data_IF_105732399108
#
_entry.id   IF_105732399108
#
_cell.length_a   1.000
_cell.length_b   1.000
_cell.length_c   1.000
_cell.angle_alpha   90.00
_cell.angle_beta   90.00
_cell.angle_gamma   90.00
#
_symmetry.space_group_name_H-M   'P 1'
#
loop_
_entity.id
_entity.type
_entity.pdbx_description
1 polymer ?
#
# COMPACT_ATOMS: atom_id res chain seq x y z
N UNK A 1 -33.00 58.04 11.06
CA UNK A 1 -32.49 58.87 9.91
C UNK A 1 -31.52 58.63 9.88
N UNK A 2 -30.96 57.70 8.87
CA UNK A 2 -29.71 57.64 8.23
C UNK A 2 -28.69 56.99 8.57
N UNK A 3 -27.66 56.28 8.73
CA UNK A 3 -27.29 55.20 7.21
C UNK A 3 -26.78 54.64 7.40
N UNK A 4 -26.18 52.93 7.17
CA UNK A 4 -25.75 52.62 5.74
C UNK A 4 -25.58 50.90 5.95
N UNK A 5 -26.33 50.11 5.46
CA UNK A 5 -26.20 49.15 5.08
C UNK A 5 -24.53 48.83 4.41
N UNK A 6 -23.46 47.83 4.99
CA UNK A 6 -22.69 47.40 4.22
C UNK A 6 -22.67 45.94 4.25
N UNK A 7 -22.93 45.31 2.75
CA UNK A 7 -22.66 44.02 3.04
C UNK A 7 -21.40 43.32 2.13
N UNK A 8 -21.42 42.44 2.53
CA UNK A 8 -20.72 41.25 2.24
C UNK A 8 -19.42 41.24 1.74
N UNK A 9 -18.62 40.61 2.14
CA UNK A 9 -17.52 39.17 2.23
C UNK A 9 -17.56 38.83 2.66
N UNK A 10 -18.38 37.55 3.20
CA UNK A 10 -18.00 36.69 3.98
C UNK A 10 -17.34 36.23 2.72
N UNK A 11 -16.10 35.94 2.77
CA UNK A 11 -15.03 34.77 2.27
C UNK A 11 -14.58 33.49 3.30
N UNK A 12 -15.80 32.54 2.52
CA UNK A 12 -15.74 31.26 3.04
C UNK A 12 -14.57 30.83 3.24
N UNK A 13 -14.20 30.84 3.93
CA UNK A 13 -12.73 30.13 4.33
C UNK A 13 -13.06 29.18 4.55
N UNK A 14 -13.41 27.58 3.43
CA UNK A 14 -13.51 26.79 3.80
C UNK A 14 -12.24 25.91 4.11
N UNK A 15 -11.80 26.23 6.03
CA UNK A 15 -11.41 25.19 6.99
C UNK A 15 -12.13 24.13 6.52
N UNK A 16 -11.23 23.64 4.95
CA UNK A 16 -11.34 21.78 5.07
C UNK A 16 -10.47 21.88 6.36
N UNK A 17 -10.99 20.85 7.47
CA UNK A 17 -10.42 20.29 8.73
C UNK A 17 -9.52 18.98 8.20
N UNK A 18 -8.41 19.91 8.15
CA UNK A 18 -7.62 18.86 7.79
C UNK A 18 -7.52 17.69 9.17
N UNK A 19 -8.23 17.01 8.72
CA UNK A 19 -8.36 15.75 9.61
C UNK A 19 -6.74 15.71 9.99
N UNK A 20 -6.02 15.60 11.33
CA UNK A 20 -4.91 15.23 11.51
C UNK A 20 -4.90 13.67 11.59
N UNK A 21 -4.14 13.03 10.59
CA UNK A 21 -4.24 11.45 10.77
C UNK A 21 -5.19 10.75 9.16
N UNK A 22 -5.74 11.84 8.47
CA UNK A 22 -6.03 11.13 6.54
C UNK A 22 -4.60 11.66 6.00
N UNK A 23 -3.17 11.29 5.66
CA UNK A 23 -2.23 10.96 4.81
C UNK A 23 -1.88 9.41 4.53
N UNK A 24 -2.89 8.59 4.11
CA UNK A 24 -2.65 7.15 3.94
C UNK A 24 -2.85 7.04 2.51
N UNK A 25 -1.45 6.67 1.75
CA UNK A 25 -1.73 5.65 0.80
C UNK A 25 -2.70 6.20 -0.55
N UNK A 26 -3.03 7.17 -0.80
CA UNK A 26 -4.32 7.42 -1.55
C UNK A 26 -4.11 6.50 -2.77
N UNK A 27 -4.65 6.18 -2.95
CA UNK A 27 -5.31 5.66 -4.96
C UNK A 27 -4.02 4.44 -5.19
N UNK A 28 -3.20 3.59 -4.10
CA UNK A 28 -2.72 2.67 -4.23
C UNK A 28 -3.53 1.66 -4.25
N UNK A 29 -3.40 0.76 -5.28
CA UNK A 29 -4.12 -0.14 -5.53
C UNK A 29 -3.08 -1.20 -5.41
N UNK A 30 -3.79 -2.40 -5.17
CA UNK A 30 -3.51 -3.87 -4.56
C UNK A 30 -4.52 -4.76 -5.30
N UNK A 31 -4.03 -6.13 -5.54
CA UNK A 31 -4.26 -7.55 -5.92
C UNK A 31 -4.48 -8.38 -5.14
N UNK A 32 -5.24 -9.29 -4.67
CA UNK A 32 -5.20 -10.35 -3.80
C UNK A 32 -5.47 -11.66 -4.28
N UNK A 33 -4.33 -12.37 -4.85
CA UNK A 33 -4.58 -13.54 -5.20
C UNK A 33 -4.90 -15.04 -4.20
N UNK A 34 -5.61 -15.77 -4.62
CA UNK A 34 -5.96 -16.76 -3.62
C UNK A 34 -5.06 -18.38 -3.76
N UNK A 35 -5.04 -18.82 -3.12
CA UNK A 35 -4.48 -20.31 -2.82
C UNK A 35 -4.61 -20.87 -4.55
N UNK A 36 -5.64 -20.94 -5.37
CA UNK A 36 -5.87 -21.41 -6.61
C UNK A 36 -5.28 -20.66 -7.85
N UNK A 37 -4.63 -19.78 -7.11
CA UNK A 37 -4.55 -18.55 -8.46
C UNK A 37 -5.03 -17.86 -8.78
N UNK A 38 -6.84 -17.75 -9.09
CA UNK A 38 -7.29 -16.67 -9.17
C UNK A 38 -7.43 -15.71 -7.99
N UNK A 39 -7.75 -14.53 -8.77
CA UNK A 39 -7.76 -13.22 -7.99
C UNK A 39 -9.37 -12.92 -7.10
N UNK A 40 -8.87 -11.97 -5.97
CA UNK A 40 -9.99 -11.69 -5.29
C UNK A 40 -10.70 -10.37 -6.16
N UNK A 41 -11.62 -10.53 -6.64
CA UNK A 41 -12.60 -9.35 -7.58
C UNK A 41 -14.25 -9.54 -6.85
N UNK A 42 -14.47 -8.25 -7.17
CA UNK A 42 -15.92 -7.60 -7.21
C UNK A 42 -16.58 -8.29 -8.34
N UNK A 43 -17.64 -9.33 -8.00
CA UNK A 43 -18.58 -9.39 -9.17
C UNK A 43 -19.90 -9.13 -8.75
N UNK A 44 -20.44 -8.26 -9.67
CA UNK A 44 -22.13 -7.93 -10.33
C UNK A 44 -23.02 -8.89 -10.19
N UNK A 45 -23.77 -9.19 -9.60
CA UNK A 45 -25.11 -10.18 -9.79
C UNK A 45 -24.46 -11.53 -9.51
N UNK A 46 -23.16 -11.80 -9.23
CA UNK A 46 -22.49 -13.08 -9.44
C UNK A 46 -23.04 -14.51 -8.19
N UNK A 47 -23.85 -13.75 -7.34
CA UNK A 47 -24.09 -14.06 -5.67
C UNK A 47 -25.62 -13.73 -5.56
N UNK A 48 -26.65 -14.50 -5.45
CA UNK A 48 -28.00 -14.58 -5.00
C UNK A 48 -28.05 -13.39 -3.55
N UNK A 49 -27.84 -12.19 -3.42
CA UNK A 49 -28.20 -11.92 -1.57
C UNK A 49 -30.11 -11.55 -1.66
N UNK A 50 -30.16 -11.56 -0.33
CA UNK A 50 -31.38 -11.36 0.57
C UNK A 50 -31.67 -10.38 -0.08
N UNK A 51 -33.04 -9.94 -0.95
CA UNK A 51 -33.67 -9.17 -1.40
C UNK A 51 -32.89 -8.27 -2.36
N UNK A 52 -31.86 -8.58 -3.31
CA UNK A 52 -31.47 -8.48 -4.24
C UNK A 52 -30.39 -7.11 -3.75
N UNK A 53 -30.21 -6.92 -2.30
CA UNK A 53 -30.18 -4.71 -2.13
C UNK A 53 -28.43 -4.98 -2.08
N UNK A 54 -27.33 -6.73 -2.40
CA UNK A 54 -26.44 -6.47 -2.28
C UNK A 54 -25.89 -6.79 -3.34
N UNK A 55 -25.84 -6.35 -4.60
CA UNK A 55 -26.02 -7.00 -6.24
C UNK A 55 -24.21 -7.37 -6.35
N UNK A 56 -23.30 -6.41 -5.40
CA UNK A 56 -21.88 -7.04 -6.07
C UNK A 56 -21.12 -7.67 -4.74
N UNK A 57 -20.49 -8.57 -4.67
CA UNK A 57 -20.36 -9.24 -4.24
C UNK A 57 -18.01 -9.83 -4.20
N UNK A 58 -17.56 -10.56 -3.26
CA UNK A 58 -16.68 -10.89 -3.59
C UNK A 58 -16.18 -12.23 -3.91
N UNK A 59 -15.67 -12.50 -5.37
CA UNK A 59 -15.69 -13.73 -5.76
C UNK A 59 -13.96 -14.26 -5.97
N UNK A 60 -13.71 -15.62 -6.36
CA UNK A 60 -12.33 -15.79 -6.68
C UNK A 60 -12.35 -16.52 -8.06
N UNK A 61 -12.76 -15.76 -9.14
CA UNK A 61 -12.66 -16.28 -10.75
C UNK A 61 -11.85 -15.10 -11.46
N UNK A 62 -11.23 -14.13 -11.40
CA UNK A 62 -10.60 -13.62 -12.41
C UNK A 62 -9.03 -14.68 -12.39
N UNK A 63 -8.61 -14.28 -13.95
CA UNK A 63 -7.39 -14.87 -14.16
C UNK A 63 -6.39 -13.61 -14.04
N UNK A 64 -6.30 -12.64 -14.18
CA UNK A 64 -5.56 -11.67 -14.07
C UNK A 64 -5.49 -10.21 -13.35
N UNK A 65 -4.53 -9.91 -12.42
CA UNK A 65 -4.26 -8.77 -10.99
C UNK A 65 -4.83 -7.73 -11.65
N UNK A 66 -5.01 -7.09 -12.92
CA UNK A 66 -5.01 -6.03 -13.66
C UNK A 66 -6.50 -5.54 -14.24
N UNK A 67 -7.39 -6.65 -14.27
CA UNK A 67 -9.03 -6.82 -14.48
C UNK A 67 -9.31 -5.47 -13.18
N UNK A 68 -10.18 -4.67 -13.88
CA UNK A 68 -10.54 -3.46 -12.62
C UNK A 68 -11.03 -3.36 -12.06
N UNK A 69 -12.02 -4.99 -11.78
CA UNK A 69 -12.72 -5.34 -10.77
C UNK A 69 -12.04 -6.47 -9.68
N UNK A 70 -10.64 -6.45 -10.26
CA UNK A 70 -9.70 -7.23 -9.33
C UNK A 70 -8.80 -6.50 -8.27
N UNK A 71 -8.77 -5.12 -8.61
CA UNK A 71 -7.98 -4.15 -8.02
C UNK A 71 -9.06 -3.36 -6.78
N UNK A 72 -8.17 -3.23 -5.78
CA UNK A 72 -8.80 -2.83 -4.74
C UNK A 72 -7.82 -1.72 -4.24
N UNK A 73 -8.03 -0.23 -3.82
CA UNK A 73 -7.49 0.51 -2.83
C UNK A 73 -6.77 0.54 -1.67
N UNK A 74 -6.23 -0.03 -0.86
CA UNK A 74 -5.79 -0.24 0.08
C UNK A 74 -5.93 1.06 1.07
N UNK A 75 -6.82 1.27 1.91
CA UNK A 75 -7.22 2.35 2.63
C UNK A 75 -6.63 1.91 4.28
N UNK A 76 -5.39 3.11 4.87
CA UNK A 76 -5.29 2.83 5.87
C UNK A 76 -6.42 3.47 6.72
N UNK A 77 -7.08 2.52 7.78
CA UNK A 77 -8.14 3.22 9.00
C UNK A 77 -7.39 3.63 10.06
N UNK A 78 -6.03 3.04 10.38
CA UNK A 78 -5.54 3.68 11.82
C UNK A 78 -5.68 2.70 12.74
N UNK A 79 -5.33 2.32 13.66
CA UNK A 79 -5.04 1.08 14.52
C UNK A 79 -4.20 0.02 14.25
N UNK A 80 -3.28 0.01 13.32
CA UNK A 80 -2.89 -0.97 12.36
C UNK A 80 -3.86 -1.79 11.73
N UNK A 81 -4.93 -1.19 11.34
CA UNK A 81 -6.15 -1.89 10.38
C UNK A 81 -6.10 -1.31 9.07
N UNK A 82 -6.58 -1.87 7.83
CA UNK A 82 -6.67 -1.21 6.47
C UNK A 82 -8.93 -1.41 6.19
N UNK A 83 -8.77 -0.86 5.25
CA UNK A 83 -10.10 -1.01 4.44
C UNK A 83 -9.43 -1.45 2.42
N UNK A 84 -10.21 -2.01 2.06
CA UNK A 84 -10.21 -2.35 0.60
C UNK A 84 -11.34 -1.74 0.14
N UNK A 85 -10.87 -0.64 -0.97
CA UNK A 85 -12.16 -0.11 -1.52
C UNK A 85 -11.66 -0.69 -3.30
N UNK A 86 -13.45 -0.61 -3.34
CA UNK A 86 -13.46 -0.92 -4.67
C UNK A 86 -13.61 0.01 -5.84
N UNK A 87 -13.47 -0.48 -7.09
CA UNK A 87 -14.05 0.47 -8.44
C UNK A 87 -14.82 1.14 -8.34
N UNK A 88 -16.06 0.78 -7.41
CA UNK A 88 -17.37 1.24 -7.41
C UNK A 88 -17.31 2.58 -6.51
N UNK A 89 -16.10 2.48 -5.54
CA UNK A 89 -16.42 3.42 -4.44
C UNK A 89 -16.44 3.32 -2.95
N UNK A 90 -17.28 1.81 -2.96
CA UNK A 90 -17.54 1.27 -2.18
C UNK A 90 -16.53 -0.22 -1.59
N UNK A 91 -16.51 0.29 -0.25
CA UNK A 91 -15.72 -0.84 0.51
C UNK A 91 -16.04 -2.00 0.91
N UNK A 92 -15.09 -3.31 0.71
CA UNK A 92 -15.41 -4.62 1.21
C UNK A 92 -15.59 -4.40 2.55
N UNK A 93 -17.16 -5.13 2.76
CA UNK A 93 -17.49 -5.52 4.02
C UNK A 93 -18.00 -6.81 4.31
N UNK A 94 -17.63 -7.02 5.55
CA UNK A 94 -18.64 -8.29 5.99
C UNK A 94 -20.09 -8.19 6.23
N UNK A 95 -20.78 -8.87 5.38
CA UNK A 95 -22.10 -9.23 5.03
C UNK A 95 -22.83 -10.39 5.57
N UNK A 96 -23.50 -10.58 6.98
CA UNK A 96 -24.26 -11.47 7.79
C UNK A 96 -25.36 -11.97 6.97
N UNK A 97 -25.73 -13.37 6.75
CA UNK A 97 -26.80 -13.43 6.62
C UNK A 97 -27.42 -13.26 4.89
N UNK A 98 -26.34 -12.23 4.25
CA UNK A 98 -26.90 -11.56 3.28
C UNK A 98 -26.88 -12.78 1.96
N UNK A 99 -26.49 -13.72 2.44
CA UNK A 99 -26.35 -14.87 0.89
C UNK A 99 -27.26 -15.63 0.82
N UNK A 100 -28.70 -15.87 -0.06
CA UNK A 100 -29.58 -16.71 -0.06
C UNK A 100 -28.98 -18.17 -0.29
N UNK A 101 -28.87 -18.80 0.96
CA UNK A 101 -28.79 -20.57 0.84
C UNK A 101 -26.96 -21.07 1.33
N UNK A 102 -26.47 -19.25 1.51
CA UNK A 102 -24.99 -19.62 1.88
C UNK A 102 -25.25 -20.30 3.15
N UNK A 103 -23.88 -21.14 2.57
CA UNK A 103 -23.48 -22.33 3.45
C UNK A 103 -22.51 -21.93 5.07
N UNK A 104 -22.31 -20.79 4.68
CA UNK A 104 -21.68 -20.25 5.91
C UNK A 104 -22.14 -18.67 6.06
N UNK A 105 -22.19 -17.88 7.30
CA UNK A 105 -23.26 -17.05 7.75
C UNK A 105 -22.59 -15.31 6.68
N UNK A 106 -21.37 -15.42 7.17
CA UNK A 106 -20.57 -14.21 6.37
C UNK A 106 -19.93 -14.44 5.67
N UNK A 107 -20.17 -13.49 4.40
CA UNK A 107 -19.43 -13.22 3.28
C UNK A 107 -19.12 -11.67 2.54
N UNK A 108 -18.06 -11.99 2.19
CA UNK A 108 -17.51 -10.77 1.85
C UNK A 108 -18.67 -9.82 0.73
N UNK A 109 -18.67 -8.39 0.76
CA UNK A 109 -19.09 -8.17 -0.44
C UNK A 109 -19.18 -6.80 -0.40
N UNK A 110 -19.66 -5.62 -1.58
CA UNK A 110 -19.00 -4.58 -1.69
C UNK A 110 -20.54 -3.56 -1.74
N UNK A 111 -20.50 -2.92 -0.19
CA UNK A 111 -21.53 -2.54 0.04
C UNK A 111 -21.16 -0.88 0.96
N UNK A 112 -20.13 -1.16 1.48
CA UNK A 112 -19.80 0.24 2.29
C UNK A 112 -19.91 1.42 2.16
N UNK A 113 -20.41 1.91 2.06
CA UNK A 113 -20.54 3.61 1.13
C UNK A 113 -19.84 4.79 2.30
N UNK A 114 -19.55 4.14 3.29
CA UNK A 114 -19.47 5.43 4.61
C UNK A 114 -18.07 6.07 4.41
N UNK A 115 -17.20 7.31 4.49
CA UNK A 115 -15.96 7.36 3.91
C UNK A 115 -14.99 7.09 5.72
N UNK A 116 -15.70 6.62 6.57
CA UNK A 116 -14.38 6.27 7.31
C UNK A 116 -15.78 4.88 7.87
N UNK A 117 -15.02 3.49 6.83
CA UNK A 117 -15.27 2.38 7.30
C UNK A 117 -15.59 1.97 8.35
N UNK A 118 -17.27 1.23 8.83
CA UNK A 118 -16.95 0.80 10.47
C UNK A 118 -16.51 -0.62 10.47
N UNK A 119 -16.25 -1.08 11.82
CA UNK A 119 -15.55 -2.18 12.25
C UNK A 119 -15.91 -3.53 11.18
N UNK A 120 -16.89 -3.40 10.75
CA UNK A 120 -17.03 -5.01 9.94
C UNK A 120 -16.36 -4.72 8.52
N UNK A 121 -15.94 -3.41 8.08
CA UNK A 121 -15.58 -3.42 6.95
C UNK A 121 -13.78 -2.85 7.13
N UNK A 122 -13.48 -2.87 8.31
CA UNK A 122 -11.96 -2.85 8.51
C UNK A 122 -11.30 -4.28 9.06
N UNK A 123 -10.09 -4.36 8.45
CA UNK A 123 -9.43 -5.83 8.41
C UNK A 123 -7.70 -5.52 9.00
N UNK A 124 -7.47 -6.75 10.13
CA UNK A 124 -5.90 -6.96 10.35
C UNK A 124 -5.20 -7.65 9.47
N UNK A 125 -4.04 -6.82 8.85
CA UNK A 125 -3.08 -7.85 8.61
C UNK A 125 -2.19 -8.74 8.99
N UNK A 126 -1.92 -9.77 8.67
CA UNK A 126 -1.16 -10.53 9.53
C UNK A 126 -0.44 -11.34 8.00
N UNK A 127 1.24 -10.92 8.45
CA UNK A 127 2.13 -11.97 7.82
C UNK A 127 1.92 -13.35 8.34
N UNK A 128 1.98 -14.17 7.32
CA UNK A 128 2.15 -16.25 7.58
C UNK A 128 3.56 -15.87 7.39
N UNK A 129 4.16 -17.14 8.26
CA UNK A 129 5.64 -17.46 8.25
C UNK A 129 5.99 -17.74 6.71
N UNK A 130 4.76 -18.46 5.46
CA UNK A 130 5.22 -18.48 4.12
C UNK A 130 5.46 -17.81 3.48
N UNK A 131 5.27 -16.25 4.03
CA UNK A 131 5.33 -14.77 3.52
C UNK A 131 4.00 -14.80 2.53
N UNK A 132 2.66 -15.45 2.94
CA UNK A 132 1.32 -14.88 2.47
C UNK A 132 0.64 -14.30 3.88
N UNK A 133 -0.64 -13.42 3.15
CA UNK A 133 -1.30 -12.91 4.22
C UNK A 133 -2.56 -13.42 4.25
N UNK A 134 -2.91 -13.01 5.59
CA UNK A 134 -4.57 -13.28 6.30
C UNK A 134 -5.39 -12.38 6.44
N UNK A 135 -6.34 -11.91 6.65
CA UNK A 135 -6.66 -10.69 6.51
C UNK A 135 -7.80 -10.87 8.05
N UNK A 136 -7.58 -10.46 8.94
CA UNK A 136 -9.01 -11.11 9.97
C UNK A 136 -10.03 -9.93 9.90
N UNK A 137 -10.95 -10.51 9.80
CA UNK A 137 -12.19 -9.47 10.48
C UNK A 137 -12.51 -9.26 11.81
N UNK A 138 -13.61 -7.86 11.78
CA UNK A 138 -13.78 -7.40 13.12
C UNK A 138 -14.03 -8.97 13.96
N UNK A 139 -14.92 -10.24 13.36
CA UNK A 139 -15.22 -11.43 14.73
C UNK A 139 -14.14 -12.09 15.22
N UNK A 140 -12.91 -12.01 14.78
CA UNK A 140 -11.69 -12.39 14.94
C UNK A 140 -11.41 -13.77 13.71
N UNK A 141 -12.20 -14.10 12.77
CA UNK A 141 -12.10 -14.89 12.01
C UNK A 141 -11.26 -14.30 10.34
N UNK A 142 -10.70 -15.01 9.63
CA UNK A 142 -9.92 -14.41 8.37
C UNK A 142 -11.02 -14.60 7.22
N UNK A 143 -10.48 -13.48 6.31
CA UNK A 143 -11.08 -13.66 4.79
C UNK A 143 -10.63 -14.81 4.23
N UNK A 144 -11.65 -15.51 3.85
CA UNK A 144 -11.48 -17.10 2.98
C UNK A 144 -12.29 -17.54 1.64
N UNK A 145 -11.91 -17.86 0.84
CA UNK A 145 -11.73 -18.49 -0.57
C UNK A 145 -13.04 -19.52 -0.34
N UNK A 146 -14.19 -19.69 -0.62
CA UNK A 146 -14.97 -20.71 -0.37
C UNK A 146 -15.58 -21.24 -1.30
N UNK A 147 -15.56 -22.33 -1.83
CA UNK A 147 -15.95 -23.00 -2.79
C UNK A 147 -17.35 -23.74 -2.70
N UNK A 148 -18.26 -23.32 -3.54
CA UNK A 148 -19.40 -24.31 -3.15
C UNK A 148 -20.25 -23.38 -1.93
N UNK A 149 -19.83 -22.76 -1.94
CA UNK A 149 -20.41 -21.79 -0.42
C UNK A 149 -22.09 -20.75 -0.69
N UNK A 150 -21.86 -20.17 -1.90
CA UNK A 150 -23.25 -19.77 -2.55
C UNK A 150 -23.71 -20.77 -3.31
N UNK A 151 -25.30 -20.92 -3.11
CA UNK A 151 -25.39 -21.83 -4.06
C UNK A 151 -26.24 -20.85 -5.13
N UNK A 152 -26.34 -21.33 -6.46
CA UNK A 152 -26.55 -20.66 -7.48
C UNK A 152 -25.58 -19.70 -8.01
N UNK A 153 -24.71 -19.67 -7.59
CA UNK A 153 -23.30 -18.29 -8.07
C UNK A 153 -23.09 -18.86 -9.55
N UNK A 154 -23.24 -17.89 -10.01
CA UNK A 154 -22.36 -18.22 -11.45
C UNK A 154 -20.95 -18.52 -11.51
N UNK A 155 -20.13 -18.24 -10.09
CA UNK A 155 -18.90 -18.69 -10.27
C UNK A 155 -18.69 -19.93 -8.84
N UNK A 156 -18.26 -20.78 -8.92
CA UNK A 156 -17.71 -21.60 -7.74
C UNK A 156 -17.81 -21.34 -6.54
N UNK A 157 -16.08 -20.47 -6.76
CA UNK A 157 -15.37 -19.71 -5.44
C UNK A 157 -16.26 -18.46 -5.04
N UNK A 158 -16.85 -18.10 -3.82
CA UNK A 158 -17.09 -17.26 -3.34
C UNK A 158 -15.63 -16.63 -2.04
N UNK A 159 -16.12 -15.63 -1.34
CA UNK A 159 -15.17 -15.21 -0.79
C UNK A 159 -15.91 -14.74 0.81
N UNK A 160 -15.82 -15.43 1.64
CA UNK A 160 -16.39 -15.47 3.23
C UNK A 160 -15.83 -15.50 4.50
N UNK A 161 -16.27 -15.33 5.43
CA UNK A 161 -15.09 -14.78 6.71
C UNK A 161 -15.55 -15.96 7.77
N UNK A 162 -14.88 -16.76 7.35
CA UNK A 162 -15.13 -18.32 8.23
C UNK A 162 -13.75 -19.24 8.94
N UNK A 163 -13.17 -18.86 7.95
CA UNK A 163 -11.72 -19.24 8.42
C UNK A 163 -11.09 -19.06 9.93
N UNK A 164 -10.37 -19.97 10.60
CA UNK A 164 -9.81 -19.51 11.96
C UNK A 164 -8.33 -19.86 11.60
N UNK A 165 -7.81 -20.46 11.75
CA UNK A 165 -6.39 -21.03 11.38
C UNK A 165 -5.88 -20.53 10.10
N UNK A 166 -5.24 -19.69 9.62
CA UNK A 166 -5.23 -19.14 8.58
C UNK A 166 -3.57 -19.89 8.09
N UNK A 167 -2.93 -20.29 9.05
CA UNK A 167 -1.33 -21.13 8.79
C UNK A 167 -2.03 -22.43 8.81
N UNK A 168 -2.89 -22.79 8.87
CA UNK A 168 -3.56 -24.28 8.58
C UNK A 168 -4.20 -24.16 6.78
N UNK A 169 -4.65 -23.11 7.27
CA UNK A 169 -6.37 -23.21 5.74
C UNK A 169 -5.75 -22.32 4.67
N UNK A 170 -4.74 -23.18 3.75
CA UNK A 170 -4.62 -22.51 2.59
C UNK A 170 -5.57 -21.48 2.19
N UNK A 171 -7.10 -21.65 1.66
CA UNK A 171 -7.99 -21.46 1.02
C UNK A 171 -8.23 -20.10 1.99
N UNK A 172 -7.50 -19.39 3.21
CA UNK A 172 -7.32 -18.16 4.12
C UNK A 172 -6.20 -17.16 3.91
N UNK A 173 -5.32 -17.97 2.77
CA UNK A 173 -3.65 -17.23 2.67
C UNK A 173 -4.12 -16.81 1.24
N UNK A 174 -3.22 -15.22 1.30
CA UNK A 174 -3.77 -14.46 0.12
C UNK A 174 -1.85 -13.45 -0.28
N UNK A 175 -1.94 -14.13 -1.60
CA UNK A 175 -0.35 -12.99 -1.98
C UNK A 175 -1.12 -11.65 -2.83
N UNK A 176 -0.74 -11.45 -1.45
CA UNK A 176 -1.14 -9.21 -2.08
C UNK A 176 0.25 -8.33 -2.49
N UNK A 177 -0.37 -8.01 -3.62
CA UNK A 177 1.33 -6.97 -4.57
C UNK A 177 0.32 -6.10 -4.83
N UNK A 178 1.17 -4.52 -4.74
CA UNK A 178 0.89 -3.68 -4.77
C UNK A 178 0.88 -3.80 -6.95
N UNK A 179 0.14 -2.70 -7.31
CA UNK A 179 -0.10 -2.66 -8.96
C UNK A 179 0.33 -1.42 -9.05
N UNK A 180 1.21 -1.35 -10.36
CA UNK A 180 1.24 -0.20 -10.72
C UNK A 180 1.85 -0.16 -12.12
N UNK A 181 0.46 0.81 -12.60
CA UNK A 181 0.46 0.60 -14.15
C UNK A 181 1.48 1.41 -14.66
N UNK A 182 1.95 1.06 -15.96
CA UNK A 182 2.86 1.35 -16.61
C UNK A 182 3.10 3.01 -16.21
N UNK A 183 4.36 3.45 -16.32
CA UNK A 183 4.59 5.12 -16.34
C UNK A 183 3.68 5.94 -15.21
N UNK A 184 3.52 5.05 -13.58
CA UNK A 184 2.89 5.53 -12.91
C UNK A 184 4.31 6.02 -11.63
N UNK A 185 3.85 7.23 -11.56
CA UNK A 185 4.53 7.64 -10.16
C UNK A 185 4.23 7.71 -8.79
N UNK A 186 5.34 7.07 -7.93
CA UNK A 186 4.79 7.41 -6.77
C UNK A 186 5.65 7.93 -6.06
N UNK A 187 5.10 8.39 -4.67
CA UNK A 187 5.70 9.07 -3.40
C UNK A 187 6.21 8.10 -2.38
N UNK A 188 6.85 8.62 -1.83
CA UNK A 188 7.00 7.79 -0.46
C UNK A 188 7.62 7.99 1.31
N UNK A 189 6.39 8.46 1.73
CA UNK A 189 6.33 9.20 3.12
C UNK A 189 6.80 8.41 3.80
N UNK A 190 7.66 8.60 5.10
CA UNK A 190 8.24 8.28 6.11
C UNK A 190 7.71 8.15 7.09
N UNK A 191 8.20 7.74 8.38
CA UNK A 191 7.90 7.84 9.73
C UNK A 191 7.59 8.67 10.19
N UNK A 192 8.42 10.07 9.83
CA UNK A 192 8.30 11.32 10.21
C UNK A 192 7.18 12.20 9.57
N UNK A 193 6.77 11.83 8.37
CA UNK A 193 5.81 12.67 7.50
C UNK A 193 6.42 13.31 6.47
N UNK A 194 7.77 13.02 6.24
CA UNK A 194 8.44 13.66 5.29
C UNK A 194 8.95 12.89 4.18
N UNK A 195 9.13 13.16 2.89
CA UNK A 195 9.06 12.37 1.36
C UNK A 195 10.03 11.72 1.40
N UNK A 196 10.98 10.62 0.90
CA UNK A 196 11.96 9.77 0.66
C UNK A 196 12.02 10.93 -1.42
N UNK A 197 13.13 11.99 -1.23
CA UNK A 197 13.66 12.84 -2.17
C UNK A 197 14.66 12.20 -2.73
N UNK A 198 15.18 12.59 -4.10
CA UNK A 198 16.77 13.45 -4.43
C UNK A 198 17.09 13.95 -3.78
N UNK A 199 18.79 14.45 -3.26
CA UNK A 199 19.22 15.49 -3.21
C UNK A 199 20.18 15.49 -3.63
N UNK A 200 20.18 16.57 -4.28
CA UNK A 200 22.08 16.57 -5.37
C UNK A 200 22.92 17.57 -4.00
N UNK A 201 24.12 17.06 -3.44
CA UNK A 201 24.93 17.68 -2.70
C UNK A 201 24.76 17.55 -1.98
N UNK A 202 23.83 16.84 -1.16
CA UNK A 202 23.35 16.73 0.53
C UNK A 202 24.16 15.85 1.17
N UNK A 203 25.16 15.27 0.76
CA UNK A 203 25.54 14.40 1.39
C UNK A 203 26.74 13.85 0.93
N UNK A 204 28.03 13.89 1.16
CA UNK A 204 29.49 13.44 0.85
C UNK A 204 29.50 12.34 0.52
N UNK A 205 29.77 12.02 -1.05
CA UNK A 205 30.02 11.09 -1.46
C UNK A 205 31.60 10.62 -1.05
N UNK A 206 32.14 9.15 -1.69
CA UNK A 206 33.19 9.02 -1.69
C UNK A 206 34.04 9.17 -3.19
N UNK A 207 34.84 9.91 -3.56
CA UNK A 207 35.68 10.40 -4.93
C UNK A 207 34.20 11.54 -5.54
N UNK A 208 33.62 12.14 -4.79
CA UNK A 208 32.55 13.02 -5.42
C UNK A 208 31.65 12.87 -6.30
N UNK A 209 31.80 11.24 -7.04
CA UNK A 209 31.42 10.29 -8.13
C UNK A 209 29.49 10.47 -7.78
N UNK A 210 29.37 10.32 -6.55
CA UNK A 210 27.27 10.23 -6.48
C UNK A 210 26.90 11.52 -6.21
N UNK A 211 26.89 12.71 -6.75
CA UNK A 211 26.17 13.73 -6.33
C UNK A 211 24.68 13.75 -5.88
N UNK A 212 23.90 12.63 -5.88
CA UNK A 212 22.67 12.55 -6.43
C UNK A 212 22.55 11.36 -5.16
N UNK A 213 21.88 12.09 -4.20
CA UNK A 213 21.35 10.75 -2.82
C UNK A 213 19.94 11.06 -2.70
N UNK A 214 19.69 10.18 -1.92
CA UNK A 214 18.52 9.51 -1.47
C UNK A 214 18.52 10.18 0.23
N UNK A 215 17.10 11.01 0.70
CA UNK A 215 17.05 11.56 1.88
C UNK A 215 15.24 11.44 2.22
N UNK A 216 15.31 11.66 3.51
CA UNK A 216 13.77 12.38 3.75
C UNK A 216 14.21 13.44 3.97
N UNK A 217 13.36 14.30 3.28
CA UNK A 217 13.54 16.00 3.91
C UNK A 217 12.36 16.73 3.22
N UNK A 218 11.31 16.35 2.20
CA UNK A 218 10.17 17.31 1.74
C UNK A 218 9.51 16.98 2.02
N UNK A 219 8.01 18.20 2.28
CA UNK A 219 6.72 17.85 3.09
C UNK A 219 5.61 17.88 2.19
N UNK A 220 5.99 17.72 0.85
CA UNK A 220 5.14 17.50 -0.34
C UNK A 220 5.04 16.58 -1.70
N UNK A 221 4.06 15.42 -1.18
CA UNK A 221 4.48 14.57 -2.39
C UNK A 221 4.23 14.90 -3.47
N UNK A 222 4.18 16.16 -4.01
CA UNK A 222 4.36 16.75 -5.27
C UNK A 222 5.51 17.26 -5.82
N UNK A 223 6.53 17.20 -4.72
CA UNK A 223 7.64 17.70 -5.34
C UNK A 223 7.91 16.89 -6.18
N UNK A 224 8.68 17.44 -7.53
CA UNK A 224 9.39 16.85 -8.44
C UNK A 224 10.36 15.95 -8.18
N UNK A 225 11.10 16.30 -7.44
CA UNK A 225 12.34 15.15 -6.87
C UNK A 225 11.69 14.24 -5.68
N UNK A 226 11.01 14.02 -5.51
CA UNK A 226 10.17 13.32 -4.31
C UNK A 226 9.29 12.28 -5.03
N UNK A 227 8.98 12.45 -6.76
CA UNK A 227 7.99 11.28 -7.56
C UNK A 227 9.42 10.48 -7.86
N UNK A 228 8.69 9.32 -7.97
CA UNK A 228 9.59 7.73 -8.63
C UNK A 228 8.38 7.17 -9.39
N UNK A 229 9.18 7.10 -10.88
CA UNK A 229 8.46 6.25 -11.69
C UNK A 229 9.07 4.93 -11.59
N UNK A 230 7.90 4.04 -11.14
CA UNK A 230 7.93 2.84 -10.54
C UNK A 230 7.83 1.67 -12.01
N UNK A 231 9.10 1.63 -12.20
CA UNK A 231 9.76 0.20 -13.26
C UNK A 231 9.59 -1.13 -12.54
N UNK A 232 8.19 -1.59 -13.39
CA UNK A 232 8.09 -3.09 -12.86
C UNK A 232 9.11 -4.10 -13.48
N UNK A 233 9.73 -4.89 -12.31
CA UNK A 233 10.65 -6.23 -12.98
C UNK A 233 10.26 -7.31 -12.43
N UNK A 234 11.14 -8.68 -12.84
CA UNK A 234 10.95 -9.98 -12.53
C UNK A 234 10.48 -10.43 -11.26
N UNK A 235 9.64 -11.10 -10.92
CA UNK A 235 9.47 -11.71 -9.02
C UNK A 235 9.09 -10.47 -8.25
N UNK A 236 7.90 -9.63 -8.67
CA UNK A 236 7.83 -8.92 -8.06
C UNK A 236 8.39 -7.14 -7.58
N UNK A 237 9.62 -7.43 -8.32
CA UNK A 237 10.27 -6.65 -7.77
C UNK A 237 9.74 -4.92 -8.39
N UNK A 238 10.19 -4.01 -7.70
CA UNK A 238 10.15 -2.86 -8.71
C UNK A 238 11.43 -1.79 -8.66
N UNK A 239 11.97 -1.22 -9.36
CA UNK A 239 13.03 -0.41 -9.72
C UNK A 239 12.38 0.94 -9.29
N UNK A 240 13.10 2.25 -9.00
CA UNK A 240 12.69 3.16 -8.36
C UNK A 240 13.70 4.42 -9.67
N UNK A 241 12.76 4.94 -10.46
CA UNK A 241 13.59 5.82 -11.74
C UNK A 241 13.20 7.53 -11.15
N UNK A 242 13.96 8.45 -11.10
CA UNK A 242 13.99 9.54 -10.48
C UNK A 242 13.91 10.54 -11.60
N UNK A 243 13.81 11.62 -11.63
CA UNK A 243 13.51 12.93 -11.89
C UNK A 243 14.61 13.01 -13.34
N UNK A 244 15.56 12.65 -12.71
CA UNK A 244 17.13 12.60 -13.82
C UNK A 244 17.05 11.28 -14.55
N UNK A 245 16.28 10.27 -14.55
CA UNK A 245 16.12 9.36 -15.15
C UNK A 245 17.10 8.29 -15.13
N UNK A 246 17.83 8.48 -13.93
CA UNK A 246 18.34 7.32 -12.95
C UNK A 246 17.38 6.69 -12.12
N UNK A 247 17.95 5.54 -11.75
CA UNK A 247 17.53 4.39 -10.29
C UNK A 247 18.03 4.47 -9.31
N UNK A 248 17.29 4.77 -8.32
CA UNK A 248 17.95 4.49 -7.10
C UNK A 248 18.22 3.11 -6.65
N UNK A 249 19.62 3.35 -6.30
CA UNK A 249 20.23 1.97 -6.11
C UNK A 249 20.85 2.08 -4.76
N UNK A 250 21.26 0.49 -4.19
CA UNK A 250 21.74 0.59 -2.82
C UNK A 250 23.64 0.90 -3.20
N UNK A 251 24.21 1.43 -2.63
CA UNK A 251 25.28 1.99 -2.93
C UNK A 251 26.42 1.48 -0.87
N UNK A 252 27.04 0.59 -1.02
CA UNK A 252 27.86 0.46 -0.45
C UNK A 252 29.06 1.24 -0.11
N UNK A 253 29.69 1.54 1.23
CA UNK A 253 30.53 2.31 1.63
C UNK A 253 30.68 3.66 0.38
N UNK A 254 29.72 4.02 -0.15
CA UNK A 254 29.52 5.81 -0.78
C UNK A 254 29.89 6.81 -0.17
N UNK A 255 29.22 6.79 1.12
CA UNK A 255 29.19 8.15 1.82
C UNK A 255 30.13 8.29 2.62
N UNK A 256 31.04 9.21 2.63
CA UNK A 256 32.32 9.98 3.50
C UNK A 256 31.73 9.61 5.26
N UNK A 257 32.25 8.77 6.03
CA UNK A 257 31.68 8.74 7.00
C UNK A 257 30.71 8.30 7.61
N UNK A 258 30.03 7.16 6.60
CA UNK A 258 28.59 7.16 6.98
C UNK A 258 28.82 5.67 7.86
N UNK A 259 27.38 6.26 9.11
CA UNK A 259 27.61 4.64 10.16
C UNK A 259 27.39 3.44 9.89
N UNK A 260 26.65 3.57 8.81
CA UNK A 260 26.08 2.00 8.21
C UNK A 260 26.40 1.84 6.71
N UNK A 261 26.81 0.75 5.99
CA UNK A 261 27.49 0.75 4.71
C UNK A 261 26.63 0.88 4.22
N UNK A 262 25.33 0.49 3.37
CA UNK A 262 24.52 0.54 2.25
C UNK A 262 23.84 2.06 2.13
N UNK A 263 23.75 2.99 1.78
CA UNK A 263 23.50 4.06 1.14
C UNK A 263 21.81 3.50 0.47
N UNK A 264 21.09 4.49 0.07
CA UNK A 264 20.06 4.49 -1.19
C UNK A 264 20.55 6.22 -1.83
N UNK A 265 21.40 6.05 -3.24
CA UNK A 265 21.48 6.80 -3.96
C UNK A 265 20.96 6.69 -5.48
N UNK A 266 21.15 7.61 -5.75
CA UNK A 266 20.88 8.00 -7.56
C UNK A 266 21.31 7.97 -8.58
N UNK A 267 21.62 6.92 -9.06
CA UNK A 267 22.96 7.10 -9.46
C UNK A 267 23.24 5.84 -11.01
N UNK A 268 22.27 4.58 -10.55
CA UNK A 268 22.20 3.52 -11.56
C UNK A 268 21.82 4.11 -12.73
N UNK A 269 21.82 3.27 -14.44
CA UNK A 269 21.42 4.07 -15.33
C UNK A 269 20.32 3.23 -15.78
N UNK A 270 20.37 1.53 -15.82
CA UNK A 270 18.76 1.52 -16.07
C UNK A 270 18.59 0.05 -14.52
N UNK A 271 17.16 -0.42 -14.77
CA UNK A 271 16.83 -1.10 -13.64
C UNK A 271 17.18 -2.77 -13.55
N UNK A 272 17.83 -3.12 -14.55
CA UNK A 272 18.12 -4.45 -14.36
C UNK A 272 19.53 -5.06 -13.10
N UNK A 273 20.27 -3.71 -12.79
CA UNK A 273 21.17 -4.40 -11.46
C UNK A 273 20.00 -4.99 -10.29
N UNK A 274 20.32 -6.06 -9.38
CA UNK A 274 19.84 -6.33 -8.61
C UNK A 274 19.85 -5.33 -7.53
N UNK A 275 20.71 -4.74 -7.07
CA UNK A 275 21.10 -3.77 -6.17
C UNK A 275 19.99 -2.49 -6.30
N UNK A 276 19.95 -2.11 -7.89
CA UNK A 276 18.25 -1.05 -7.94
C UNK A 276 17.07 -1.59 -7.97
N UNK A 277 17.05 -2.80 -7.56
CA UNK A 277 15.59 -3.62 -7.45
C UNK A 277 14.88 -3.94 -6.13
N UNK A 278 13.82 -3.41 -5.61
CA UNK A 278 13.33 -3.58 -4.27
C UNK A 278 11.84 -4.36 -4.33
N UNK A 279 11.84 -5.57 -3.44
CA UNK A 279 10.27 -6.09 -2.88
C UNK A 279 9.09 -4.98 -2.42
N UNK A 280 8.12 -4.73 -2.74
CA UNK A 280 7.36 -3.80 -2.04
C UNK A 280 6.85 -5.17 -0.75
N UNK A 281 6.98 -5.21 0.63
CA UNK A 281 6.15 -5.75 1.32
C UNK A 281 5.39 -5.56 2.30
N UNK A 282 4.07 -5.67 2.08
CA UNK A 282 2.90 -5.17 2.87
C UNK A 282 3.01 -5.74 4.23
N UNK A 283 2.98 -4.89 5.16
CA UNK A 283 3.05 -5.31 6.68
C UNK A 283 1.39 -5.27 7.33
N UNK A 284 1.86 -5.66 8.62
CA UNK A 284 1.01 -5.89 9.66
C UNK A 284 0.18 -4.65 9.85
N UNK A 285 0.37 -3.40 9.70
CA UNK A 285 -0.03 -2.18 10.11
C UNK A 285 -0.45 -1.62 8.53
N UNK A 286 -0.32 -2.43 7.51
CA UNK A 286 -0.77 -1.70 5.98
C UNK A 286 0.03 -1.14 5.77
N UNK A 287 1.24 -0.63 5.88
CA UNK A 287 1.99 0.41 5.13
C UNK A 287 3.20 -1.02 4.87
N UNK A 288 4.13 0.21 3.59
CA UNK A 288 5.14 -0.83 2.91
C UNK A 288 6.80 -0.99 3.31
N UNK A 289 7.46 -1.76 3.99
CA UNK A 289 8.79 -1.88 3.34
C UNK A 289 9.28 -2.26 2.23
N UNK A 290 10.74 -1.66 1.88
CA UNK A 290 11.59 -2.15 0.42
C UNK A 290 12.61 -2.77 0.58
N UNK A 291 12.53 -4.15 0.47
CA UNK A 291 13.30 -5.35 0.87
C UNK A 291 14.16 -5.04 -0.55
N UNK A 292 15.82 -5.01 0.13
CA UNK A 292 16.69 -4.54 -1.11
C UNK A 292 17.29 -6.13 -1.36
N UNK A 293 18.29 -6.56 -2.46
CA UNK A 293 19.00 -7.43 -2.65
C UNK A 293 19.87 -8.47 -1.55
N UNK A 294 20.17 -7.35 -0.60
CA UNK A 294 20.40 -7.95 0.22
C UNK A 294 19.64 -8.58 1.71
N UNK A 295 18.36 -8.82 1.02
CA UNK A 295 17.38 -9.23 2.65
C UNK A 295 16.97 -7.89 3.43
N UNK A 296 17.79 -6.89 3.39
CA UNK A 296 17.59 -5.84 4.32
C UNK A 296 16.34 -4.82 4.04
N UNK A 297 16.02 -4.11 4.64
CA UNK A 297 14.91 -2.86 3.86
C UNK A 297 15.62 -1.63 3.96
N UNK A 298 14.83 -1.12 2.76
CA UNK A 298 15.19 0.44 2.47
C UNK A 298 14.39 1.37 3.90
N UNK A 299 15.44 2.26 4.57
CA UNK A 299 15.15 2.76 5.81
C UNK A 299 15.79 4.35 5.77
N UNK A 300 14.86 4.64 6.76
CA UNK A 300 15.21 6.44 6.96
C UNK A 300 16.33 5.96 8.12
N UNK A 301 17.16 6.84 8.04
CA UNK A 301 18.71 7.13 9.07
C UNK A 301 19.05 8.47 9.52
N UNK A 302 18.37 8.94 10.64
CA UNK A 302 18.90 10.34 11.40
C UNK A 302 20.28 10.34 11.79
N UNK A 303 21.13 11.12 11.17
CA UNK A 303 22.37 11.40 11.78
C UNK A 303 23.16 10.29 11.47
N UNK A 304 23.25 9.58 10.25
CA UNK A 304 23.87 8.17 9.80
C UNK A 304 24.93 9.00 8.64
N UNK A 305 24.72 9.90 7.77
CA UNK A 305 25.31 10.81 7.25
C UNK A 305 26.33 12.41 7.73
N UNK A 306 27.51 11.52 8.22
CA UNK A 306 28.16 13.06 9.20
C UNK A 306 28.46 14.30 7.81
N UNK A 307 28.12 15.51 8.19
CA UNK A 307 27.87 16.58 7.53
C UNK A 307 27.10 17.00 6.02
N UNK A 308 26.18 16.47 6.62
CA UNK A 308 24.83 16.14 5.67
C UNK A 308 23.93 17.35 5.87
N UNK A 309 23.49 18.06 5.23
CA UNK A 309 23.03 18.85 5.31
C UNK A 309 21.30 18.58 5.49
N UNK A 310 21.09 17.73 5.29
CA UNK A 310 19.92 17.03 5.97
C UNK A 310 20.19 16.09 6.75
N UNK A 311 19.05 16.35 8.03
CA UNK A 311 19.51 14.77 9.76
C UNK A 311 19.47 13.36 8.88
N UNK A 312 18.12 13.53 8.03
CA UNK A 312 17.79 12.30 7.49
C UNK A 312 18.03 11.97 6.21
N UNK A 313 19.23 10.50 5.73
CA UNK A 313 19.43 9.88 5.30
C UNK A 313 18.76 9.08 5.01
N UNK A 314 18.60 8.40 3.77
CA UNK A 314 17.63 6.77 3.44
C UNK A 314 18.68 6.25 3.06
N UNK A 315 18.89 4.85 3.77
CA UNK A 315 20.03 3.80 3.88
C UNK A 315 19.36 2.31 3.99
N UNK A 316 19.84 1.09 3.81
CA UNK A 316 19.19 -0.28 3.33
C UNK A 316 19.94 -1.10 4.67
N UNK A 317 19.30 -0.92 5.62
CA UNK A 317 19.89 -1.65 7.28
C UNK A 317 18.85 -2.25 7.87
N UNK A 318 17.73 -1.83 7.83
CA UNK A 318 16.53 -2.46 8.59
C UNK A 318 16.33 -4.00 8.21
N UNK A 319 15.92 -4.50 9.40
CA UNK A 319 16.28 -5.87 8.90
C UNK A 319 14.43 -6.94 9.42
N UNK A 320 13.67 -6.11 10.18
CA UNK A 320 12.38 -6.36 10.50
C UNK A 320 11.77 -5.01 10.44
N UNK A 321 10.88 -4.70 9.03
CA UNK A 321 10.31 -3.73 9.16
C UNK A 321 8.69 -3.80 9.71
N UNK A 322 8.34 -4.56 10.40
CA UNK A 322 7.45 -4.81 11.16
C UNK A 322 7.44 -3.91 12.77
N UNK A 323 8.67 -4.22 13.06
CA UNK A 323 9.41 -3.72 14.46
C UNK A 323 10.02 -2.37 14.30
N UNK A 324 10.45 -2.03 12.79
CA UNK A 324 11.35 -1.15 12.85
C UNK A 324 10.59 0.39 11.93
N UNK A 325 9.73 1.07 12.62
CA UNK A 325 9.24 2.37 12.13
C UNK A 325 10.06 3.26 10.94
N UNK A 326 10.84 3.50 10.75
CA UNK A 326 11.84 4.36 10.46
C UNK A 326 12.26 3.14 8.74
N UNK A 327 11.55 2.21 8.88
CA UNK A 327 11.59 1.38 7.80
C UNK A 327 10.70 1.32 6.95
N UNK A 328 9.29 1.91 7.28
CA UNK A 328 7.92 1.81 6.97
C UNK A 328 7.37 2.88 6.39
N UNK A 329 7.21 2.67 4.39
CA UNK A 329 6.35 3.76 4.05
C UNK A 329 5.28 3.83 3.95
N UNK A 330 4.83 4.65 3.35
CA UNK A 330 3.32 5.24 3.09
C UNK A 330 3.59 5.31 1.50
N UNK A 331 3.02 4.37 0.33
CA UNK A 331 2.93 4.96 -0.86
C UNK A 331 1.72 5.03 -1.56
N UNK A 332 1.82 5.94 -2.07
CA UNK A 332 0.12 7.00 -2.37
C UNK A 332 1.01 6.91 -4.10
N UNK A 333 -0.05 7.25 -5.16
CA UNK A 333 0.44 7.88 -6.36
C UNK A 333 0.54 8.84 -6.16
N UNK A 334 1.43 9.72 -7.18
CA UNK A 334 1.53 11.34 -7.17
C UNK A 334 0.67 11.70 -9.06
N UNK A 335 -0.34 12.46 -8.69
CA UNK A 335 -1.00 12.88 -10.40
C UNK A 335 -0.03 13.46 -11.28
#
# INVERSE_FOLDING_TARGET
MMEGLKKWVLCLVALCGLVPGASLASGLKVSLQSDEGTYFARCNGCQKSVDNKIPDTITTHVKAATEPYAQFELVLVGNGKIALKSDTGKFVGRCNGCITGGKVPDFATVHVGEATPPAYAQFTIETLANGKYALKADTGKYLARCNGCSPGASTPNSVTVHATNPGKEAYAQWTITPIFPKGSKISLQSDEGTYLARCNGCQKSVDNKIPDTITTHVKAATEPYAQFEVVQVSGGKIALKSDTGKFVGRCNGCIVGGTVPDFATVHVADSAPAYAQFKPVLLNNGKWGLQADTGKYLARCNGCSPGASTPNSVTVHATDPNKEAYAQWNIAYVP
#
